data_IF_167211568135
#
_entry.id   IF_167211568135
#
_cell.length_a   1.000
_cell.length_b   1.000
_cell.length_c   1.000
_cell.angle_alpha   90.00
_cell.angle_beta   90.00
_cell.angle_gamma   90.00
#
_symmetry.space_group_name_H-M   'P 1'
#
loop_
_entity.id
_entity.type
_entity.pdbx_description
1 polymer ?
#
# COMPACT_ATOMS: atom_id res chain seq x y z
N UNK A 1 -23.54 -54.96 -19.91
CA UNK A 1 -24.14 -53.66 -18.95
C UNK A 1 -23.08 -52.68 -18.54
N UNK A 2 -23.59 -51.51 -19.33
CA UNK A 2 -22.61 -50.43 -19.46
C UNK A 2 -22.90 -49.50 -18.73
N UNK A 3 -22.01 -49.09 -17.70
CA UNK A 3 -22.11 -47.90 -16.70
C UNK A 3 -22.21 -46.64 -17.79
N UNK A 4 -23.06 -45.51 -17.14
CA UNK A 4 -22.59 -44.36 -17.96
C UNK A 4 -21.84 -43.36 -17.34
N UNK A 5 -20.75 -43.14 -18.37
CA UNK A 5 -19.56 -41.88 -18.07
C UNK A 5 -20.07 -40.67 -17.11
N UNK A 6 -20.19 -40.40 -16.33
CA UNK A 6 -20.12 -39.10 -15.59
C UNK A 6 -19.93 -38.23 -16.47
N UNK A 7 -20.22 -37.57 -17.24
CA UNK A 7 -19.66 -35.94 -18.24
C UNK A 7 -19.32 -34.88 -16.85
N UNK A 8 -18.27 -34.93 -16.14
CA UNK A 8 -17.78 -33.75 -15.36
C UNK A 8 -18.27 -32.50 -16.44
N UNK A 9 -18.94 -31.64 -15.42
CA UNK A 9 -19.64 -30.90 -15.82
C UNK A 9 -18.28 -29.53 -15.64
N UNK A 10 -17.57 -28.95 -16.41
CA UNK A 10 -17.12 -27.94 -16.17
C UNK A 10 -17.09 -27.12 -15.57
N UNK A 11 -16.36 -26.87 -14.36
CA UNK A 11 -16.76 -25.52 -13.36
C UNK A 11 -16.94 -24.25 -14.35
N UNK A 12 -18.08 -23.66 -14.14
CA UNK A 12 -18.78 -22.66 -14.51
C UNK A 12 -17.94 -21.03 -14.22
N UNK A 13 -17.22 -20.38 -15.44
CA UNK A 13 -16.81 -19.28 -14.80
C UNK A 13 -17.87 -18.55 -14.20
N UNK A 14 -17.04 -17.90 -12.96
CA UNK A 14 -17.63 -16.83 -12.16
C UNK A 14 -18.02 -15.89 -12.70
N UNK A 15 -19.64 -15.62 -12.56
CA UNK A 15 -20.59 -14.52 -13.20
C UNK A 15 -19.45 -13.20 -12.48
N UNK A 16 -18.82 -12.57 -12.89
CA UNK A 16 -18.30 -11.55 -13.14
C UNK A 16 -19.09 -10.13 -12.71
N UNK A 17 -20.27 -9.91 -13.30
CA UNK A 17 -20.44 -8.56 -13.97
C UNK A 17 -21.29 -7.70 -12.68
N UNK A 18 -22.43 -8.41 -11.87
CA UNK A 18 -23.06 -7.48 -11.24
C UNK A 18 -22.34 -6.77 -9.93
N UNK A 19 -21.76 -8.14 -9.07
CA UNK A 19 -21.12 -7.79 -7.84
C UNK A 19 -20.25 -6.62 -8.12
N UNK A 20 -19.37 -6.81 -8.78
CA UNK A 20 -18.27 -5.84 -9.04
C UNK A 20 -19.06 -4.52 -9.45
N UNK A 21 -19.36 -4.57 -10.27
CA UNK A 21 -20.61 -3.17 -10.40
C UNK A 21 -20.70 -2.42 -9.62
N UNK A 22 -21.47 -2.98 -8.42
CA UNK A 22 -22.09 -2.42 -6.99
C UNK A 22 -20.86 -2.75 -6.36
N UNK A 23 -19.82 -3.01 -6.18
CA UNK A 23 -19.08 -2.78 -5.23
C UNK A 23 -18.00 -1.49 -4.93
N UNK A 24 -17.87 -1.25 -6.91
CA UNK A 24 -17.41 0.02 -7.61
C UNK A 24 -18.27 1.10 -7.43
N UNK A 25 -19.79 1.21 -7.62
CA UNK A 25 -20.71 2.20 -6.72
C UNK A 25 -20.80 2.54 -5.64
N UNK A 26 -20.01 1.47 -4.61
CA UNK A 26 -20.62 1.72 -3.05
C UNK A 26 -19.24 2.47 -2.80
N UNK A 27 -17.94 2.18 -3.65
CA UNK A 27 -16.87 2.90 -3.25
C UNK A 27 -16.78 4.47 -3.53
N UNK A 28 -17.79 5.25 -4.91
CA UNK A 28 -17.89 5.95 -5.24
C UNK A 28 -18.81 7.16 -4.56
N UNK A 29 -19.69 6.78 -3.24
CA UNK A 29 -19.96 7.43 -2.34
C UNK A 29 -19.38 8.06 -1.23
N UNK A 30 -18.08 7.15 -0.66
CA UNK A 30 -17.18 7.84 -0.15
C UNK A 30 -15.86 8.87 -0.46
N UNK A 31 -15.76 8.50 -2.06
CA UNK A 31 -15.05 8.78 -2.76
C UNK A 31 -16.01 10.71 -3.04
N UNK A 32 -16.61 10.35 -3.53
CA UNK A 32 -17.50 11.80 -3.93
C UNK A 32 -17.60 12.62 -2.62
N UNK A 33 -17.39 12.22 -1.43
CA UNK A 33 -17.70 12.85 -0.28
C UNK A 33 -16.42 13.60 0.55
N UNK A 34 -15.54 12.72 -0.21
CA UNK A 34 -13.92 13.32 0.36
C UNK A 34 -13.95 14.08 -0.78
N UNK A 35 -14.15 14.49 -2.01
CA UNK A 35 -13.97 14.81 -3.41
C UNK A 35 -14.29 16.12 -3.26
N UNK A 36 -15.41 16.24 -2.35
CA UNK A 36 -16.06 17.46 -2.25
C UNK A 36 -15.35 18.11 -1.08
N UNK A 37 -14.80 18.07 -0.19
CA UNK A 37 -14.29 18.40 1.06
C UNK A 37 -13.53 19.91 0.32
N UNK A 38 -12.55 20.09 -0.51
CA UNK A 38 -11.92 21.28 -0.93
C UNK A 38 -13.10 22.17 -1.06
N UNK A 39 -14.04 22.12 -1.70
CA UNK A 39 -15.50 22.81 -1.49
C UNK A 39 -16.01 23.39 -0.84
N UNK A 40 -15.92 22.51 0.72
CA UNK A 40 -16.71 23.10 1.63
C UNK A 40 -15.75 24.58 2.38
N UNK A 41 -16.67 25.74 2.53
CA UNK A 41 -15.89 27.03 3.07
C UNK A 41 -15.41 26.48 4.88
N UNK A 42 -16.16 25.50 5.73
CA UNK A 42 -15.41 25.17 6.76
C UNK A 42 -13.99 24.30 6.93
N UNK A 43 -13.83 23.71 5.84
CA UNK A 43 -12.78 22.85 5.57
C UNK A 43 -11.44 23.81 5.47
N UNK A 44 -10.49 23.61 6.13
CA UNK A 44 -9.22 24.45 6.74
C UNK A 44 -8.55 23.27 5.61
N UNK A 45 -7.07 23.59 5.28
CA UNK A 45 -5.62 23.23 4.48
C UNK A 45 -5.61 22.31 5.33
N UNK A 46 -4.98 22.26 6.59
CA UNK A 46 -4.95 21.11 8.01
C UNK A 46 -5.85 19.86 7.31
N UNK A 47 -7.14 19.98 7.31
CA UNK A 47 -8.12 19.07 7.47
C UNK A 47 -7.90 18.32 5.89
N UNK A 48 -7.50 18.91 4.84
CA UNK A 48 -7.22 18.30 3.65
C UNK A 48 -6.29 17.45 3.81
N UNK A 49 -5.17 18.33 4.23
CA UNK A 49 -3.51 17.26 4.55
C UNK A 49 -3.57 16.69 4.52
N UNK A 50 -4.86 16.32 5.74
CA UNK A 50 -4.53 14.73 6.72
C UNK A 50 -5.25 13.86 6.06
N UNK A 51 -6.73 14.05 5.33
CA UNK A 51 -7.35 13.19 4.38
C UNK A 51 -5.74 13.04 3.72
N UNK A 52 -4.91 13.93 2.78
CA UNK A 52 -4.29 13.50 1.61
C UNK A 52 -3.18 12.44 2.65
N UNK A 53 -2.68 12.67 3.88
CA UNK A 53 -1.84 11.56 4.58
C UNK A 53 -2.76 10.71 4.44
N UNK A 54 -4.19 10.13 4.58
CA UNK A 54 -4.58 9.14 4.59
C UNK A 54 -4.40 8.67 3.52
N UNK A 55 -4.90 8.96 2.34
CA UNK A 55 -5.21 8.25 1.28
C UNK A 55 -3.47 7.92 0.53
N UNK A 56 -2.56 8.67 0.91
CA UNK A 56 -0.70 7.84 1.20
C UNK A 56 -1.06 6.86 1.42
N UNK A 57 -0.97 6.50 2.97
CA UNK A 57 -1.12 5.23 3.03
C UNK A 57 -2.26 4.32 3.28
N UNK A 58 -3.41 4.46 3.16
CA UNK A 58 -4.44 3.79 2.14
C UNK A 58 -3.78 3.08 0.83
N UNK A 59 -2.90 4.06 -0.35
CA UNK A 59 -2.54 3.44 -1.08
C UNK A 59 -1.43 2.44 -0.63
N UNK A 60 -0.49 3.23 -0.15
CA UNK A 60 0.68 1.87 0.32
C UNK A 60 0.32 0.49 1.12
N UNK A 61 -1.01 0.69 2.21
CA UNK A 61 -1.69 -0.44 2.60
C UNK A 61 -2.14 -1.33 1.02
N UNK A 62 -2.80 -0.92 0.46
CA UNK A 62 -2.97 -1.50 -0.63
C UNK A 62 -2.61 -2.04 -1.31
N UNK A 63 -1.35 -1.28 -1.55
CA UNK A 63 0.00 -2.04 -2.49
C UNK A 63 0.79 -3.24 -1.56
N UNK A 64 0.97 -3.21 -0.25
CA UNK A 64 0.78 -4.45 0.79
C UNK A 64 0.53 -5.43 0.58
N UNK A 65 -1.32 -5.03 0.76
CA UNK A 65 -1.97 -5.91 0.94
C UNK A 65 -2.23 -7.22 -0.03
N UNK A 66 -1.85 -6.82 -1.26
CA UNK A 66 -1.57 -7.46 -2.10
C UNK A 66 -0.74 -8.72 -2.29
N UNK A 67 0.47 -8.54 -1.38
CA UNK A 67 1.60 -9.68 -1.38
C UNK A 67 1.52 -10.40 0.15
N UNK A 68 0.97 -9.59 1.00
CA UNK A 68 0.73 -10.18 2.12
C UNK A 68 -0.56 -10.49 2.74
N UNK A 69 -1.65 -10.05 2.11
CA UNK A 69 -2.80 -10.15 2.27
C UNK A 69 -3.50 -11.14 1.67
N UNK A 70 -3.55 -10.67 0.17
CA UNK A 70 -3.91 -11.89 -0.65
C UNK A 70 -2.62 -12.96 -0.83
N UNK A 71 -1.54 -12.92 -1.07
CA UNK A 71 -0.33 -13.85 -1.17
C UNK A 71 0.37 -14.39 0.28
N UNK A 72 -0.21 -14.32 1.25
CA UNK A 72 0.26 -14.64 2.16
C UNK A 72 1.58 -14.59 3.15
N UNK A 73 2.15 -13.35 2.45
CA UNK A 73 4.12 -13.02 2.50
C UNK A 73 4.23 -11.94 3.02
N UNK A 74 4.51 -12.05 4.57
CA UNK A 74 4.19 -10.78 5.42
C UNK A 74 6.00 -9.84 5.17
N UNK A 75 6.02 -8.90 3.88
CA UNK A 75 7.02 -8.55 4.06
C UNK A 75 7.13 -7.32 4.50
N UNK A 76 8.06 -7.00 5.49
CA UNK A 76 8.52 -5.84 6.24
C UNK A 76 9.43 -5.01 5.77
N UNK A 77 10.18 -5.50 4.31
CA UNK A 77 10.78 -4.72 3.39
C UNK A 77 10.26 -3.26 2.45
N UNK A 78 8.94 -3.35 2.43
CA UNK A 78 8.36 -2.63 1.48
C UNK A 78 8.58 -1.41 1.58
N UNK A 79 9.36 -0.23 2.57
CA UNK A 79 9.76 0.41 2.45
C UNK A 79 10.64 0.93 1.37
N UNK A 80 11.43 -0.43 1.62
CA UNK A 80 12.43 0.05 -0.01
C UNK A 80 11.98 0.76 -1.27
N UNK A 81 10.54 -0.16 -1.83
CA UNK A 81 10.28 0.19 -2.90
C UNK A 81 9.44 1.62 -2.87
N UNK A 82 9.00 2.04 -1.56
CA UNK A 82 8.38 3.63 -1.49
C UNK A 82 9.71 4.37 -1.39
N UNK A 83 10.73 3.98 -1.25
CA UNK A 83 12.13 4.89 -0.63
C UNK A 83 12.52 4.98 -2.47
N UNK A 84 12.72 3.68 -2.82
CA UNK A 84 13.18 4.07 -4.81
C UNK A 84 12.18 4.82 -5.86
N UNK A 85 10.80 5.09 -5.15
CA UNK A 85 10.02 5.67 -6.10
C UNK A 85 10.23 7.08 -5.47
N UNK A 86 10.47 7.29 -4.26
CA UNK A 86 10.60 9.10 -3.68
C UNK A 86 11.93 9.50 -4.16
N UNK A 87 13.23 8.48 -3.87
CA UNK A 87 14.49 9.14 -4.44
C UNK A 87 14.65 9.16 -5.55
N UNK A 88 14.26 8.12 -6.72
CA UNK A 88 14.21 8.21 -8.05
C UNK A 88 13.65 9.43 -8.50
N UNK A 89 12.28 9.82 -7.72
CA UNK A 89 11.56 10.99 -8.39
C UNK A 89 12.42 12.13 -8.34
N UNK A 90 13.13 12.34 -6.83
CA UNK A 90 13.26 13.40 -6.09
C UNK A 90 14.46 13.79 -6.90
N UNK A 91 15.38 12.61 -7.22
CA UNK A 91 17.12 12.66 -7.89
C UNK A 91 16.54 13.21 -9.72
N UNK A 92 16.05 12.56 -10.28
CA UNK A 92 15.10 12.70 -11.60
C UNK A 92 14.94 14.38 -11.69
N UNK A 93 13.86 15.22 -10.79
CA UNK A 93 13.81 16.26 -10.94
C UNK A 93 14.46 17.10 -10.25
N UNK A 94 15.09 17.51 -9.34
CA UNK A 94 16.22 18.18 -8.93
C UNK A 94 17.38 18.17 -9.56
N UNK A 95 18.23 17.02 -10.15
CA UNK A 95 19.13 17.15 -11.13
C UNK A 95 18.95 17.42 -12.54
N UNK A 96 18.02 16.82 -12.93
CA UNK A 96 17.71 16.72 -14.46
C UNK A 96 16.46 17.45 -14.60
N UNK A 97 15.34 18.09 -13.73
CA UNK A 97 14.76 18.51 -14.49
C UNK A 97 13.68 17.81 -15.01
N UNK A 98 13.51 16.50 -14.80
CA UNK A 98 12.47 15.91 -15.34
C UNK A 98 11.58 15.77 -14.55
N UNK A 99 10.57 15.94 -14.99
CA UNK A 99 8.91 15.99 -14.36
C UNK A 99 8.63 14.30 -13.45
N UNK A 100 7.97 14.98 -12.55
CA UNK A 100 7.57 13.83 -11.34
C UNK A 100 6.76 12.46 -12.10
N UNK A 101 6.13 13.22 -12.94
CA UNK A 101 5.28 11.78 -13.84
C UNK A 101 6.03 11.00 -14.93
N UNK A 102 7.22 11.48 -15.06
CA UNK A 102 8.25 10.27 -15.94
C UNK A 102 9.03 9.75 -15.19
N UNK A 103 9.31 10.41 -13.94
CA UNK A 103 10.16 10.32 -12.59
C UNK A 103 9.61 8.94 -12.00
N UNK A 104 8.24 8.48 -12.09
CA UNK A 104 7.56 8.11 -11.10
C UNK A 104 7.76 6.56 -12.22
N UNK A 105 7.66 6.57 -13.52
CA UNK A 105 8.02 5.24 -14.18
C UNK A 105 9.17 4.71 -14.25
N UNK A 106 10.46 5.59 -13.95
CA UNK A 106 11.51 5.21 -14.02
C UNK A 106 11.51 4.59 -12.90
N UNK A 107 10.95 5.13 -11.57
CA UNK A 107 11.01 4.51 -10.33
C UNK A 107 10.39 2.80 -10.25
N UNK A 108 9.23 3.25 -11.41
CA UNK A 108 8.67 1.51 -11.30
C UNK A 108 9.58 0.72 -12.25
N UNK A 109 10.07 1.36 -13.04
CA UNK A 109 11.41 0.36 -13.84
C UNK A 109 12.51 -0.32 -12.89
N UNK A 110 12.89 0.51 -11.92
CA UNK A 110 13.85 -0.07 -10.98
C UNK A 110 12.94 -0.82 -9.68
N UNK A 111 12.44 -0.72 -9.43
CA UNK A 111 11.55 -1.44 -8.50
C UNK A 111 11.01 -2.64 -9.17
N UNK A 112 11.06 -2.99 -9.74
CA UNK A 112 10.24 -4.05 -10.61
C UNK A 112 11.81 -4.92 -10.81
N UNK A 113 12.96 -4.61 -11.46
CA UNK A 113 14.31 -5.10 -11.68
C UNK A 113 14.57 -5.64 -9.51
N UNK A 114 14.56 -4.28 -9.14
CA UNK A 114 14.76 -4.43 -7.53
C UNK A 114 13.84 -5.50 -6.80
N UNK A 115 12.64 -5.38 -7.17
CA UNK A 115 11.78 -6.29 -6.43
C UNK A 115 11.95 -7.88 -7.23
N UNK A 116 12.62 -7.91 -8.50
CA UNK A 116 12.62 -9.02 -9.03
C UNK A 116 13.75 -9.61 -8.18
N UNK A 117 15.02 -9.09 -8.05
CA UNK A 117 16.65 -9.93 -7.39
C UNK A 117 16.29 -10.01 -6.08
N UNK A 118 15.25 -8.82 -5.19
CA UNK A 118 15.56 -9.09 -3.91
C UNK A 118 13.92 -10.43 -3.79
N UNK A 119 13.18 -11.08 -4.53
CA UNK A 119 12.43 -11.60 -4.90
C UNK A 119 12.65 -13.26 -5.01
N UNK A 120 13.72 -13.06 -5.85
CA UNK A 120 14.73 -14.22 -6.17
C UNK A 120 15.33 -14.80 -5.32
N UNK A 121 15.79 -14.20 -4.30
CA UNK A 121 16.64 -14.69 -2.95
C UNK A 121 15.82 -14.87 -1.51
N UNK A 122 14.66 -13.58 -1.48
CA UNK A 122 14.35 -14.07 0.02
C UNK A 122 12.69 -14.75 -0.11
N UNK A 123 11.94 -15.31 -1.19
CA UNK A 123 10.65 -15.67 -1.60
C UNK A 123 10.97 -17.29 -1.46
N UNK A 124 12.13 -17.75 -1.35
CA UNK A 124 12.67 -18.97 -1.00
C UNK A 124 12.30 -19.49 0.66
N UNK A 125 12.40 -18.06 1.11
CA UNK A 125 12.50 -18.56 2.95
C UNK A 125 10.81 -18.54 2.96
N UNK A 126 10.29 -19.04 4.27
CA UNK A 126 8.71 -19.43 4.46
C UNK A 126 8.45 -18.54 5.78
N UNK A 127 7.84 -17.85 5.85
CA UNK A 127 7.32 -17.40 7.07
C UNK A 127 8.01 -15.92 7.88
N UNK A 128 8.50 -16.75 8.89
CA UNK A 128 9.49 -15.41 9.67
C UNK A 128 10.47 -15.27 8.93
N UNK A 129 11.23 -16.32 8.44
CA UNK A 129 12.63 -15.76 7.94
C UNK A 129 12.52 -15.00 6.61
N UNK A 130 11.48 -15.21 5.77
CA UNK A 130 10.91 -14.49 4.75
C UNK A 130 11.24 -12.77 5.68
N UNK A 131 10.35 -12.69 6.43
CA UNK A 131 10.22 -10.94 6.84
C UNK A 131 11.05 -10.35 7.26
N UNK A 132 12.20 -11.44 8.19
CA UNK A 132 13.61 -11.09 9.02
C UNK A 132 14.46 -10.75 7.36
N UNK A 133 14.71 -11.60 6.41
CA UNK A 133 15.34 -10.91 5.27
C UNK A 133 15.35 -9.81 4.86
N UNK A 134 13.38 -9.63 4.47
CA UNK A 134 13.01 -8.44 3.97
C UNK A 134 13.53 -7.23 5.13
N UNK A 135 13.22 -7.10 6.31
CA UNK A 135 13.92 -6.17 6.94
C UNK A 135 15.51 -5.75 6.77
N UNK A 136 16.36 -6.99 6.52
CA UNK A 136 17.76 -7.12 6.21
C UNK A 136 17.85 -6.16 5.47
N UNK A 137 17.60 -5.91 4.85
CA UNK A 137 17.26 -5.42 2.67
C UNK A 137 17.03 -4.41 3.23
N UNK A 138 15.73 -3.78 3.78
CA UNK A 138 15.24 -2.42 3.91
C UNK A 138 16.72 -1.35 4.92
N UNK A 139 16.63 -2.46 6.10
CA UNK A 139 18.42 -1.86 6.81
C UNK A 139 19.60 -1.58 6.41
N UNK A 140 20.30 -2.18 5.20
CA UNK A 140 20.74 -2.55 4.17
C UNK A 140 20.82 -0.99 3.31
N UNK A 141 19.35 -0.80 2.80
CA UNK A 141 19.26 0.29 1.49
C UNK A 141 19.11 2.07 2.41
N UNK A 142 18.76 1.64 3.99
CA UNK A 142 19.54 2.97 4.39
C UNK A 142 20.80 3.18 4.57
N UNK A 143 21.66 2.86 5.36
CA UNK A 143 22.99 2.43 4.93
C UNK A 143 23.44 2.99 3.70
N UNK A 144 23.24 2.35 2.86
CA UNK A 144 23.28 2.48 1.05
C UNK A 144 23.04 3.78 0.84
N UNK A 145 21.81 4.46 0.83
CA UNK A 145 20.95 5.50 1.05
C UNK A 145 22.34 6.82 1.60
N UNK A 146 22.63 6.35 3.27
CA UNK A 146 23.76 7.18 3.81
C UNK A 146 25.06 7.27 3.14
N UNK A 147 24.99 6.61 2.83
CA UNK A 147 26.78 6.42 1.95
C UNK A 147 26.71 7.32 0.51
N UNK A 148 25.62 6.91 -0.06
CA UNK A 148 25.61 8.01 -0.93
C UNK A 148 25.21 9.73 -1.20
N UNK A 149 26.31 10.28 -0.47
CA UNK A 149 25.25 11.80 -0.45
C UNK A 149 25.22 12.51 -1.29
N UNK A 150 26.27 12.50 -2.27
CA UNK A 150 25.90 13.19 -3.45
C UNK A 150 24.71 12.82 -4.32
N UNK A 151 24.10 11.66 -4.37
CA UNK A 151 23.09 11.31 -5.37
C UNK A 151 21.61 11.66 -3.87
N UNK A 152 21.51 11.08 -2.96
CA UNK A 152 20.29 10.86 -1.53
C UNK A 152 20.32 12.13 -0.60
N UNK A 153 21.67 12.58 -0.68
CA UNK A 153 21.96 13.96 0.20
C UNK A 153 22.30 13.18 1.74
N UNK A 154 22.67 11.73 1.57
CA UNK A 154 23.15 11.36 3.08
C UNK A 154 21.85 11.09 3.86
N UNK A 155 22.66 11.54 5.26
CA UNK A 155 21.85 11.24 6.71
C UNK A 155 20.81 12.55 6.50
N UNK A 156 20.85 13.48 5.63
CA UNK A 156 20.17 14.98 5.83
C UNK A 156 18.82 14.58 4.82
N UNK A 157 19.23 13.54 3.64
CA UNK A 157 18.44 13.21 2.84
C UNK A 157 17.73 14.28 1.84
N UNK A 158 16.82 14.19 1.04
CA UNK A 158 16.45 14.69 -0.19
C UNK A 158 15.42 15.27 -0.01
N UNK A 159 15.41 17.02 -0.24
CA UNK A 159 14.40 18.09 0.12
C UNK A 159 14.30 18.27 -1.97
N UNK A 160 13.19 18.81 -2.44
CA UNK A 160 12.58 18.98 -3.62
C UNK A 160 12.84 20.61 -3.66
N UNK A 161 13.05 21.16 -4.69
CA UNK A 161 13.12 22.26 -5.23
C UNK A 161 11.53 22.48 -5.09
N UNK A 162 11.06 23.90 -4.43
CA UNK A 162 9.54 24.37 -5.41
C UNK A 162 9.73 25.57 -6.09
N UNK A 163 9.01 25.12 -7.42
CA UNK A 163 9.18 26.30 -8.46
C UNK A 163 7.55 26.56 -8.21
N UNK A 164 6.77 27.02 -7.39
CA UNK A 164 5.95 27.05 -7.11
C UNK A 164 4.74 26.20 -7.56
N UNK A 165 3.11 26.74 -7.98
CA UNK A 165 2.17 25.65 -8.51
C UNK A 165 2.42 25.42 -9.60
N UNK A 166 2.38 24.05 -9.87
CA UNK A 166 2.62 23.45 -11.57
C UNK A 166 1.88 22.03 -11.42
N UNK A 167 1.38 21.94 -12.26
CA UNK A 167 0.94 20.47 -12.44
C UNK A 167 2.16 19.52 -13.15
N UNK A 168 3.17 20.23 -14.01
CA UNK A 168 3.72 19.78 -15.08
C UNK A 168 5.32 19.02 -13.57
N UNK A 169 5.14 20.26 -12.58
CA UNK A 169 6.17 19.54 -11.24
C UNK A 169 5.28 19.04 -10.23
N UNK A 170 3.95 18.27 -10.11
CA UNK A 170 3.26 18.08 -9.23
C UNK A 170 3.52 18.88 -7.81
N UNK A 171 3.47 20.33 -7.77
CA UNK A 171 3.82 20.93 -7.02
C UNK A 171 2.60 21.70 -6.78
N UNK A 172 2.62 21.82 -5.57
CA UNK A 172 1.12 23.05 -5.00
C UNK A 172 0.97 23.53 -3.90
N UNK A 173 0.95 24.54 -3.37
CA UNK A 173 0.75 25.55 -2.10
C UNK A 173 -0.05 25.02 -1.51
N UNK A 174 -1.32 24.38 -1.86
CA UNK A 174 -2.61 23.94 -1.29
C UNK A 174 -2.80 22.58 -1.72
N UNK A 175 -3.05 21.21 -0.28
CA UNK A 175 -2.89 20.15 -0.46
C UNK A 175 -4.58 19.76 -2.12
N UNK A 176 -5.19 20.02 -2.06
CA UNK A 176 -6.19 19.61 -2.89
C UNK A 176 -5.48 19.16 -4.40
N UNK A 177 -4.72 19.71 -4.69
CA UNK A 177 -4.40 18.86 -6.07
C UNK A 177 -3.45 17.68 -5.80
N UNK A 178 -2.77 17.22 -4.22
CA UNK A 178 -2.66 15.82 -4.05
C UNK A 178 -3.91 14.74 -3.67
N UNK A 179 -5.13 15.63 -2.66
CA UNK A 179 -6.18 14.94 -2.61
C UNK A 179 -6.64 14.38 -3.32
N UNK A 180 -6.93 14.98 -4.82
CA UNK A 180 -7.71 14.50 -5.99
C UNK A 180 -6.12 13.00 -6.70
N UNK A 181 -5.09 13.56 -7.13
CA UNK A 181 -4.04 12.33 -7.45
C UNK A 181 -4.39 11.35 -5.54
N UNK A 182 -4.39 11.63 -4.94
CA UNK A 182 -4.54 10.19 -4.12
C UNK A 182 -6.16 9.26 -4.02
N UNK A 183 -7.17 10.31 -4.14
CA UNK A 183 -8.57 9.54 -4.81
C UNK A 183 -8.32 8.53 -5.94
N UNK A 184 -7.42 9.13 -7.09
CA UNK A 184 -7.44 8.30 -8.35
C UNK A 184 -6.45 7.10 -8.23
N UNK A 185 -5.17 7.34 -7.36
CA UNK A 185 -4.65 6.43 -6.87
C UNK A 185 -5.14 5.27 -6.13
N UNK A 186 -6.25 5.27 -5.22
CA UNK A 186 -6.81 4.62 -4.04
C UNK A 186 -7.98 3.91 -4.97
N UNK A 187 -8.49 4.58 -6.21
CA UNK A 187 -9.67 4.08 -7.18
C UNK A 187 -8.77 3.28 -7.78
N UNK A 188 -7.85 3.49 -8.49
CA UNK A 188 -6.82 2.23 -9.69
C UNK A 188 -6.16 1.01 -8.45
N UNK A 189 -5.67 1.57 -7.25
CA UNK A 189 -5.35 0.48 -6.58
C UNK A 189 -6.54 -0.48 -6.04
N UNK A 190 -7.63 -0.16 -5.80
CA UNK A 190 -8.75 -0.87 -5.03
C UNK A 190 -9.32 -1.66 -6.89
N UNK A 191 -9.13 -0.84 -7.79
CA UNK A 191 -9.69 -1.82 -9.05
C UNK A 191 -8.64 -3.10 -9.53
N UNK A 192 -7.47 -2.76 -9.04
CA UNK A 192 -6.36 -3.69 -9.42
C UNK A 192 -6.21 -4.94 -8.19
N UNK A 193 -6.95 -4.49 -7.15
CA UNK A 193 -7.23 -5.65 -5.87
C UNK A 193 -8.28 -6.24 -6.27
N UNK A 194 -9.60 -6.01 -6.83
CA UNK A 194 -10.29 -6.35 -6.97
C UNK A 194 -10.39 -6.90 -8.27
N UNK A 195 -9.70 -6.70 -9.35
CA UNK A 195 -9.05 -7.63 -10.55
C UNK A 195 -8.56 -8.87 -9.81
N UNK A 196 -7.62 -8.90 -9.43
CA UNK A 196 -6.39 -9.68 -8.81
C UNK A 196 -7.39 -10.83 -7.83
N UNK A 197 -8.36 -10.26 -7.03
CA UNK A 197 -9.38 -11.24 -6.20
C UNK A 197 -10.00 -12.15 -7.23
N UNK A 198 -10.49 -11.58 -8.79
CA UNK A 198 -11.35 -12.12 -9.45
C UNK A 198 -10.90 -12.97 -10.42
N UNK A 199 -9.07 -12.92 -10.73
CA UNK A 199 -8.58 -13.94 -11.86
C UNK A 199 -8.01 -15.03 -10.87
N UNK A 200 -7.70 -16.20 -12.02
CA UNK A 200 -7.01 -17.19 -11.96
C UNK A 200 -6.14 -16.88 -10.56
N UNK A 201 -4.73 -15.91 -10.95
CA UNK A 201 -3.82 -15.20 -10.35
C UNK A 201 -3.99 -14.93 -9.02
N UNK A 202 -5.04 -14.58 -9.01
CA UNK A 202 -5.83 -14.20 -7.25
C UNK A 202 -5.57 -15.82 -6.80
N UNK A 203 -6.65 -16.74 -7.20
CA UNK A 203 -6.67 -17.98 -6.65
C UNK A 203 -5.80 -18.66 -6.48
N UNK A 204 -4.55 -18.65 -7.50
CA UNK A 204 -3.40 -19.37 -7.21
C UNK A 204 -2.48 -18.68 -6.19
N UNK A 205 -2.62 -17.30 -5.95
CA UNK A 205 -2.20 -16.48 -4.25
C UNK A 205 -2.68 -17.09 -3.26
N UNK A 206 -4.16 -17.48 -3.21
CA UNK A 206 -4.80 -17.78 -2.11
C UNK A 206 -4.25 -18.94 -1.79
N UNK A 207 -4.17 -20.00 -2.98
CA UNK A 207 -3.87 -21.12 -2.51
C UNK A 207 -2.20 -21.71 -2.06
N UNK A 208 -1.33 -20.74 -2.54
CA UNK A 208 -0.46 -20.56 -1.90
C UNK A 208 -0.06 -20.50 -0.54
N UNK A 209 -0.76 -19.34 -0.37
CA UNK A 209 -0.72 -18.92 1.00
C UNK A 209 -1.22 -19.50 2.08
N UNK A 210 -2.16 -20.53 1.76
CA UNK A 210 -3.16 -21.30 2.76
C UNK A 210 -2.03 -22.28 2.61
N UNK A 211 -1.82 -23.29 1.97
CA UNK A 211 -1.03 -24.30 1.35
C UNK A 211 0.42 -23.88 0.47
N UNK A 212 1.39 -24.39 0.51
CA UNK A 212 2.24 -24.35 -0.80
C UNK A 212 2.59 -25.51 -0.80
N UNK A 213 2.81 -26.43 -0.49
CA UNK A 213 2.87 -27.90 -0.46
C UNK A 213 1.56 -28.42 -1.22
N UNK A 214 0.46 -28.08 -0.77
CA UNK A 214 -0.93 -28.65 -1.60
C UNK A 214 -1.04 -27.83 -2.72
N UNK A 215 -0.86 -26.20 -3.18
CA UNK A 215 -0.87 -25.31 -3.90
C UNK A 215 0.30 -26.55 -5.32
N UNK A 216 1.39 -27.07 -4.85
CA UNK A 216 2.25 -27.71 -5.74
C UNK A 216 1.83 -28.83 -6.22
N UNK A 217 1.15 -29.30 -5.33
CA UNK A 217 0.88 -30.49 -5.76
C UNK A 217 -0.74 -30.60 -6.88
N UNK A 218 -1.21 -29.18 -6.57
CA UNK A 218 -1.96 -28.87 -7.87
C UNK A 218 -1.56 -28.49 -8.95
N UNK A 219 -0.88 -28.43 -9.33
CA UNK A 219 -0.21 -27.71 -10.32
C UNK A 219 0.24 -26.31 -10.35
N UNK A 220 0.09 -25.36 -8.99
CA UNK A 220 0.38 -24.36 -8.98
C UNK A 220 1.65 -23.78 -9.53
N UNK A 221 2.27 -22.92 -9.82
CA UNK A 221 3.80 -22.93 -10.16
C UNK A 221 3.86 -21.41 -8.68
N UNK A 222 4.52 -22.43 -7.50
CA UNK A 222 4.55 -21.52 -6.58
C UNK A 222 5.55 -20.21 -6.45
N UNK A 223 6.61 -20.39 -7.33
CA UNK A 223 7.73 -18.81 -7.22
C UNK A 223 7.41 -18.64 -8.16
N UNK A 224 6.57 -18.53 -9.34
CA UNK A 224 6.18 -17.50 -10.34
C UNK A 224 5.41 -16.97 -9.50
N UNK A 225 4.30 -17.75 -8.69
CA UNK A 225 2.56 -16.73 -8.42
C UNK A 225 3.51 -15.66 -7.15
N UNK A 226 4.56 -16.03 -6.62
CA UNK A 226 4.85 -15.14 -5.28
C UNK A 226 5.50 -14.45 -5.45
N UNK A 227 6.48 -14.30 -7.02
CA UNK A 227 7.20 -13.06 -7.52
C UNK A 227 6.32 -12.34 -8.34
N UNK A 228 5.88 -12.51 -8.95
CA UNK A 228 4.77 -11.72 -9.72
C UNK A 228 3.54 -11.01 -8.30
N UNK A 229 2.84 -11.58 -7.36
CA UNK A 229 2.74 -10.81 -6.75
C UNK A 229 3.59 -9.87 -6.13
N UNK A 230 4.80 -10.49 -5.85
CA UNK A 230 5.84 -9.30 -5.23
C UNK A 230 6.35 -8.34 -5.66
N UNK A 231 6.60 -8.41 -7.01
CA UNK A 231 6.75 -7.75 -8.44
C UNK A 231 5.51 -6.32 -8.53
N UNK A 232 4.19 -6.70 -8.48
CA UNK A 232 2.86 -6.05 -9.02
C UNK A 232 2.47 -5.61 -7.59
N UNK A 233 3.08 -5.47 -6.43
CA UNK A 233 2.64 -4.89 -5.12
C UNK A 233 4.19 -3.59 -4.83
N UNK A 234 5.63 -4.31 -5.60
CA UNK A 234 6.22 -3.26 -5.49
C UNK A 234 6.07 -2.10 -6.27
N UNK A 235 5.81 -2.37 -7.21
CA UNK A 235 5.42 -1.17 -8.33
C UNK A 235 4.53 -0.50 -7.74
N UNK A 236 3.44 -0.66 -7.49
CA UNK A 236 2.15 -0.53 -6.77
C UNK A 236 2.92 0.53 -5.80
N UNK A 237 4.01 0.32 -4.97
CA UNK A 237 4.43 0.78 -3.67
C UNK A 237 5.56 1.81 -4.43
N UNK A 238 6.28 2.15 -5.09
CA UNK A 238 7.03 2.85 -6.14
C UNK A 238 5.93 3.95 -6.76
N UNK A 239 4.77 4.21 -6.91
CA UNK A 239 4.11 4.75 -7.94
C UNK A 239 3.63 5.69 -6.32
N UNK A 240 2.53 4.78 -5.40
CA UNK A 240 2.43 5.53 -3.95
C UNK A 240 3.71 6.79 -3.40
N UNK A 241 5.32 6.01 -3.47
CA UNK A 241 6.08 6.58 -3.40
C UNK A 241 6.57 8.33 -3.95
N UNK A 242 5.97 8.54 -5.11
CA UNK A 242 6.60 9.44 -6.01
C UNK A 242 5.19 10.34 -5.74
N UNK A 243 4.14 9.50 -5.10
CA UNK A 243 2.99 11.11 -4.11
C UNK A 243 3.40 11.45 -3.12
N UNK A 244 4.29 10.59 -2.12
CA UNK A 244 4.32 10.80 -0.82
C UNK A 244 5.31 11.81 -1.09
N UNK A 245 6.79 11.69 -1.93
CA UNK A 245 7.70 12.30 -2.54
C UNK A 245 7.21 14.01 -2.67
N UNK A 246 6.38 13.73 -3.60
CA UNK A 246 5.45 15.29 -3.99
C UNK A 246 4.82 15.91 -2.99
N UNK A 247 3.95 15.22 -1.98
CA UNK A 247 3.12 15.49 -1.07
C UNK A 247 4.07 16.25 0.14
N UNK A 248 5.41 15.64 0.69
CA UNK A 248 5.86 15.90 2.16
C UNK A 248 6.90 16.74 1.59
N UNK A 249 7.75 16.86 0.20
CA UNK A 249 8.61 17.61 -0.29
C UNK A 249 9.71 17.60 0.21
N UNK A 250 10.20 16.47 1.15
CA UNK A 250 11.35 16.24 1.56
C UNK A 250 11.23 14.40 2.11
N UNK A 251 12.70 13.61 1.88
CA UNK A 251 12.77 12.44 2.51
C UNK A 251 14.18 12.37 3.09
N UNK A 252 14.02 11.51 4.06
CA UNK A 252 15.50 10.81 4.80
C UNK A 252 15.43 9.52 4.51
N UNK A 253 16.70 9.02 4.81
CA UNK A 253 16.73 7.42 4.33
C UNK A 253 15.93 6.70 5.72
N UNK A 254 15.62 6.79 7.09
CA UNK A 254 14.88 6.23 8.02
C UNK A 254 13.38 6.46 7.52
N UNK A 255 12.74 7.75 7.07
CA UNK A 255 11.36 7.89 6.11
C UNK A 255 11.06 7.16 5.04
N UNK A 256 12.21 7.04 4.55
CA UNK A 256 12.18 6.29 3.31
C UNK A 256 12.12 4.81 3.38
N UNK A 257 13.00 4.05 4.64
CA UNK A 257 13.91 2.50 3.91
C UNK A 257 13.74 2.13 5.66
N UNK A 258 13.52 2.62 6.46
CA UNK A 258 13.40 2.27 7.70
C UNK A 258 12.24 1.30 8.00
N UNK A 259 12.53 1.02 9.74
CA UNK A 259 11.37 -0.28 10.45
C UNK A 259 10.23 -0.03 10.52
N UNK A 260 10.44 1.30 10.65
CA UNK A 260 9.20 2.69 11.42
C UNK A 260 8.24 2.71 9.99
N UNK A 261 8.87 3.51 9.48
CA UNK A 261 7.85 3.45 7.96
C UNK A 261 7.49 1.66 7.56
N UNK A 262 7.88 1.06 7.67
CA UNK A 262 7.81 -0.13 6.92
C UNK A 262 6.48 -0.56 8.01
N UNK A 263 6.62 -0.35 9.01
CA UNK A 263 5.61 -0.79 9.43
C UNK A 263 4.12 -0.39 9.76
N UNK A 264 4.50 1.10 9.57
CA UNK A 264 3.27 2.59 9.28
C UNK A 264 2.11 1.97 8.06
N UNK A 265 3.28 2.03 7.06
CA UNK A 265 2.30 1.61 5.80
C UNK A 265 1.71 0.22 5.32
N UNK A 266 1.64 -0.83 6.71
CA UNK A 266 1.07 -2.20 6.77
C UNK A 266 -0.26 -1.74 7.33
N UNK A 267 0.12 -0.89 8.28
CA UNK A 267 -1.22 -0.56 9.24
C UNK A 267 -3.23 -0.27 8.78
N UNK A 268 -2.72 0.08 7.69
CA UNK A 268 -3.99 0.40 7.34
C UNK A 268 -4.62 -1.44 6.31
N UNK A 269 -3.94 -1.64 5.95
CA UNK A 269 -4.42 -3.06 5.81
C UNK A 269 -4.56 -4.02 6.92
N UNK A 270 -3.61 -4.29 7.82
CA UNK A 270 -3.83 -4.77 8.91
C UNK A 270 -5.01 -4.85 10.23
N UNK A 271 -5.37 -3.19 9.84
CA UNK A 271 -6.45 -2.57 11.06
C UNK A 271 -7.90 -2.64 10.05
N UNK A 272 -7.66 -2.54 8.92
CA UNK A 272 -8.81 -2.89 8.04
C UNK A 272 -9.39 -4.26 7.93
N UNK A 273 -8.13 -5.07 7.36
CA UNK A 273 -8.76 -6.45 7.40
C UNK A 273 -7.52 -6.75 6.29
N UNK A 274 -6.84 -7.47 6.53
CA UNK A 274 -5.77 -8.58 5.44
C UNK A 274 -6.80 -9.83 4.13
N UNK A 275 -6.06 -9.01 3.03
CA UNK A 275 -6.75 -9.85 1.74
C UNK A 275 -8.11 -9.43 1.53
N UNK A 276 -8.51 -8.35 1.53
CA UNK A 276 -9.62 -7.98 1.04
C UNK A 276 -9.24 -6.52 0.70
N UNK A 277 -10.37 -5.54 -0.75
CA UNK A 277 -9.72 -4.82 -0.99
C UNK A 277 -9.94 -3.50 -0.67
N UNK A 278 -11.22 -3.39 0.34
CA UNK A 278 -11.68 -2.60 1.13
C UNK A 278 -10.93 -2.14 2.14
N UNK A 279 -10.52 -3.49 3.14
CA UNK A 279 -9.59 -3.47 3.84
C UNK A 279 -8.56 -2.23 4.24
N UNK A 280 -7.67 -2.22 3.78
CA UNK A 280 -6.97 -1.10 3.72
C UNK A 280 -7.48 1.05 3.95
N UNK A 281 -8.67 0.60 2.52
CA UNK A 281 -9.51 2.01 2.65
C UNK A 281 -10.00 2.38 4.17
N UNK A 282 -10.66 1.02 4.83
CA UNK A 282 -11.30 1.48 6.18
C UNK A 282 -10.21 1.36 7.12
N UNK A 283 -9.27 0.75 7.16
CA UNK A 283 -8.08 0.38 8.15
C UNK A 283 -7.59 1.97 7.64
N UNK A 284 -7.11 2.53 6.57
CA UNK A 284 -6.64 4.24 6.76
C UNK A 284 -7.51 5.01 7.18
N UNK A 285 -8.71 4.92 6.99
CA UNK A 285 -9.91 6.15 7.26
C UNK A 285 -9.69 5.90 8.84
N UNK A 286 -9.65 4.74 9.85
CA UNK A 286 -9.61 4.46 11.23
C UNK A 286 -8.22 4.92 11.69
N UNK A 287 -6.81 4.52 11.02
CA UNK A 287 -5.82 5.22 11.19
C UNK A 287 -5.69 6.70 10.95
N UNK A 288 -5.98 7.45 10.14
CA UNK A 288 -6.14 8.59 9.79
C UNK A 288 -6.89 9.08 11.46
N UNK A 289 -8.47 9.21 11.49
CA UNK A 289 -8.71 9.67 12.33
C UNK A 289 -8.25 9.52 13.90
N UNK A 290 -7.44 8.48 14.27
CA UNK A 290 -7.01 8.12 15.28
C UNK A 290 -5.47 9.05 15.41
N UNK A 291 -4.96 9.30 14.30
CA UNK A 291 -4.28 10.16 14.28
C UNK A 291 -4.36 11.66 14.63
N UNK A 292 -5.24 12.08 14.53
CA UNK A 292 -5.83 13.37 14.47
C UNK A 292 -6.18 13.63 16.34
N UNK A 293 -6.99 12.18 16.15
CA UNK A 293 -7.37 12.71 18.10
C UNK A 293 -6.12 12.32 18.60
N UNK A 294 -5.00 11.82 18.33
CA UNK A 294 -3.81 11.34 19.07
C UNK A 294 -2.78 13.04 19.32
N UNK A 295 -2.87 13.26 17.97
CA UNK A 295 -2.02 15.02 18.14
C UNK A 295 -3.02 15.80 18.53
N UNK A 296 -4.18 15.92 18.88
CA UNK A 296 -5.02 16.70 19.64
C UNK A 296 -4.81 16.43 20.80
N UNK A 297 -5.04 15.31 21.38
CA UNK A 297 -4.56 14.78 22.89
C UNK A 297 -3.13 15.52 23.37
N UNK A 298 -2.40 15.05 22.08
CA UNK A 298 -0.88 15.12 22.25
C UNK A 298 -0.57 16.66 22.62
N UNK A 299 -1.22 17.75 21.74
CA UNK A 299 -1.13 19.25 22.12
C UNK A 299 -1.75 19.63 23.44
N UNK A 300 -3.13 19.32 23.73
CA UNK A 300 -3.55 19.40 25.00
C UNK A 300 -2.54 18.74 26.39
N UNK A 301 -1.80 17.64 26.10
CA UNK A 301 -1.11 16.98 27.62
C UNK A 301 0.44 17.17 27.62
N UNK A 302 0.47 17.69 26.13
CA UNK A 302 2.27 18.34 26.13
C UNK A 302 3.12 16.68 26.42
N UNK A 303 2.33 15.87 25.86
CA UNK A 303 3.21 14.40 25.80
C UNK A 303 3.74 14.36 24.41
N UNK A 304 4.81 14.20 24.20
CA UNK A 304 5.26 13.66 22.56
C UNK A 304 5.25 12.56 22.98
N UNK A 305 4.89 11.75 21.44
CA UNK A 305 5.23 9.90 21.36
C UNK A 305 4.01 9.55 21.38
N UNK A 306 2.85 9.95 22.17
CA UNK A 306 1.43 9.55 22.59
C UNK A 306 0.96 8.69 21.27
N UNK A 307 0.98 9.37 19.62
CA UNK A 307 0.88 8.97 18.57
C UNK A 307 1.24 7.29 18.04
N UNK A 308 2.62 6.99 18.80
CA UNK A 308 3.09 5.91 18.36
C UNK A 308 2.74 5.14 19.54
N UNK A 309 2.50 5.49 20.82
CA UNK A 309 2.07 4.00 21.81
C UNK A 309 0.30 4.01 21.40
N UNK A 310 -0.75 5.26 20.82
CA UNK A 310 -1.50 4.36 21.02
C UNK A 310 -2.11 3.61 19.57
N UNK A 311 -1.25 3.54 18.47
CA UNK A 311 -1.04 3.18 17.62
C UNK A 311 -0.74 1.39 17.95
N UNK A 312 0.57 1.54 18.49
CA UNK A 312 0.75 0.34 19.25
C UNK A 312 -0.18 -0.66 19.87
N UNK A 313 -0.95 0.08 21.31
CA UNK A 313 -2.02 -0.04 21.74
C UNK A 313 -3.23 -0.61 21.02
N UNK A 314 -3.69 -0.05 20.08
CA UNK A 314 -4.63 -0.13 18.79
C UNK A 314 -4.36 -1.56 18.19
N UNK A 315 -3.37 -1.13 17.71
CA UNK A 315 -3.21 -2.67 16.78
C UNK A 315 -2.91 -4.06 17.46
N UNK A 316 -2.55 -3.99 18.98
CA UNK A 316 -2.81 -4.96 20.00
C UNK A 316 -4.15 -5.40 19.98
N UNK A 317 -4.89 -4.33 20.46
CA UNK A 317 -6.45 -4.71 20.37
C UNK A 317 -7.46 -5.04 19.18
N UNK A 318 -6.77 -4.43 17.80
CA UNK A 318 -7.31 -5.44 16.86
C UNK A 318 -6.43 -6.50 16.77
N UNK A 319 -5.46 -6.94 16.86
CA UNK A 319 -5.11 -8.33 16.79
C UNK A 319 -5.76 -9.62 18.05
N UNK A 320 -5.84 -9.21 18.92
CA UNK A 320 -6.42 -10.11 19.85
C UNK A 320 -7.95 -10.23 20.04
N UNK A 321 -8.74 -8.80 19.33
CA UNK A 321 -10.34 -8.55 19.11
C UNK A 321 -11.27 -8.97 17.68
N UNK A 322 -10.13 -8.56 17.20
CA UNK A 322 -10.92 -8.34 15.51
C UNK A 322 -9.31 -9.33 14.98
N UNK A 323 -9.50 -10.26 14.45
CA UNK A 323 -8.11 -11.25 13.77
C UNK A 323 -8.51 -11.05 12.22
N UNK A 324 -9.31 -10.62 11.79
CA UNK A 324 -9.92 -10.47 10.69
C UNK A 324 -10.13 -8.39 10.41
N UNK A 325 -9.69 -7.94 11.10
CA UNK A 325 -9.42 -7.07 11.15
C UNK A 325 -10.68 -6.03 11.55
N UNK A 326 -11.28 -4.71 11.44
CA UNK A 326 -12.40 -4.33 11.16
C UNK A 326 -13.33 -4.27 10.32
N UNK A 327 -12.93 -4.60 9.27
CA UNK A 327 -13.63 -5.49 8.28
C UNK A 327 -14.78 -6.71 8.82
N UNK A 328 -14.00 -7.93 9.52
CA UNK A 328 -14.85 -8.82 10.02
C UNK A 328 -15.48 -8.51 11.29
N UNK A 329 -15.31 -7.16 11.85
CA UNK A 329 -16.70 -6.84 12.58
C UNK A 329 -18.23 -6.27 11.66
N UNK A 330 -18.11 -6.20 10.73
CA UNK A 330 -19.15 -5.58 9.69
C UNK A 330 -20.14 -7.14 9.64
N UNK A 331 -21.23 -6.66 9.80
CA UNK A 331 -22.76 -7.25 9.87
C UNK A 331 -22.34 -8.31 8.17
N UNK A 332 -22.59 -9.97 8.61
CA UNK A 332 -22.25 -10.67 7.31
C UNK A 332 -23.22 -10.40 5.65
N UNK A 333 -23.96 -9.29 5.95
CA UNK A 333 -24.53 -8.63 4.95
C UNK A 333 -23.75 -8.00 3.96
N UNK A 334 -23.02 -6.87 4.72
CA UNK A 334 -22.14 -5.84 4.08
C UNK A 334 -20.61 -6.69 4.11
N UNK A 335 -20.75 -8.07 4.65
CA UNK A 335 -19.18 -8.57 4.40
C UNK A 335 -18.89 -9.36 2.93
N UNK A 336 -20.43 -9.66 2.10
CA UNK A 336 -20.53 -10.03 0.92
C UNK A 336 -20.50 -8.83 -0.27
N UNK A 337 -20.88 -7.78 -0.03
CA UNK A 337 -19.84 -6.63 -0.80
C UNK A 337 -18.45 -5.83 -0.78
N UNK A 338 -17.96 -6.14 0.72
CA UNK A 338 -16.22 -6.16 0.68
C UNK A 338 -15.43 -6.86 0.32
N UNK A 339 -15.83 -8.24 0.49
CA UNK A 339 -15.03 -9.55 -0.13
C UNK A 339 -15.01 -9.26 -1.91
#
# INVERSE_FOLDING_TARGET
MDAPAATAKAPALPQADRSQLHSLLFLLVPVAIVALLPLLPFVNNYIIAAVVRALIFITLGQAWNVVAGIGGQLSLGHGVFLGIGCYTTGILFNKYGIPPWIGMWAGVLISLVFAFVMGAMTLRMRGVFFALATVAVSLAMVQISRHFVDLTGGADGLALKFFGDSLWAMQSRTPAPFLYAGLVLVIIYYAISRWILASTFGLEMQAVRDDEVAAAAAGVAVFKTKITGFVVSAMMTAIAGTLYMQFYMAIDPEAAFGLSQAIQLQLPALMGGLGTAWGPIIGGAVMIFLSEVTNWGSTKLGIEGLDILVYGLMLLVVVLRAPKGVVGLLPKAMQRGVR
#
